data_IF_169608796341
#
_entry.id   IF_169608796341
#
_cell.length_a   1.000
_cell.length_b   1.000
_cell.length_c   1.000
_cell.angle_alpha   90.00
_cell.angle_beta   90.00
_cell.angle_gamma   90.00
#
_symmetry.space_group_name_H-M   'P 1'
#
loop_
_entity.id
_entity.type
_entity.pdbx_description
1 polymer ?
#
# COMPACT_ATOMS: atom_id res chain seq x y z
N UNK A 1 26.05 -57.31 -13.42
CA UNK A 1 25.19 -57.74 -12.42
C UNK A 1 25.27 -56.06 -11.74
N UNK A 2 23.78 -55.12 -11.75
CA UNK A 2 23.65 -54.08 -11.17
C UNK A 2 23.08 -54.26 -9.64
N UNK A 3 24.24 -53.90 -9.18
CA UNK A 3 23.86 -53.73 -7.18
C UNK A 3 22.65 -53.17 -7.22
N UNK A 4 21.45 -53.64 -6.87
CA UNK A 4 20.42 -52.84 -6.17
C UNK A 4 20.88 -52.70 -4.67
N UNK A 5 20.94 -51.28 -4.27
CA UNK A 5 21.29 -50.69 -3.42
C UNK A 5 19.70 -50.69 -3.08
N UNK A 6 19.43 -50.92 -1.94
CA UNK A 6 17.80 -50.63 -1.68
C UNK A 6 17.82 -49.59 -0.57
N UNK A 7 17.06 -48.74 -0.62
CA UNK A 7 17.11 -47.98 0.16
C UNK A 7 16.71 -48.27 1.23
N UNK A 8 17.62 -47.52 2.51
CA UNK A 8 17.05 -48.21 3.82
C UNK A 8 15.75 -47.15 4.71
N UNK A 9 15.22 -48.04 4.89
CA UNK A 9 13.65 -47.63 6.18
C UNK A 9 13.93 -46.55 6.77
N UNK A 10 15.23 -46.20 7.54
CA UNK A 10 15.83 -44.88 8.40
C UNK A 10 16.50 -43.99 7.06
N UNK A 11 16.80 -44.17 5.73
CA UNK A 11 17.23 -43.12 5.07
C UNK A 11 15.79 -42.56 4.47
N UNK A 12 14.44 -43.11 4.29
CA UNK A 12 13.03 -42.54 4.08
C UNK A 12 12.71 -42.07 5.40
N UNK A 13 12.69 -41.72 6.38
CA UNK A 13 12.24 -41.27 7.38
C UNK A 13 13.01 -40.09 7.66
N UNK A 14 14.30 -40.33 7.23
CA UNK A 14 15.07 -38.62 7.69
C UNK A 14 15.46 -37.83 6.39
N UNK A 15 14.86 -38.12 5.46
CA UNK A 15 14.42 -37.76 4.17
C UNK A 15 13.35 -37.06 3.83
N UNK A 16 12.15 -37.77 5.05
CA UNK A 16 10.75 -37.40 5.04
C UNK A 16 10.46 -36.10 6.03
N UNK A 17 11.66 -36.10 7.29
CA UNK A 17 12.06 -35.27 8.29
C UNK A 17 12.49 -34.45 7.58
N UNK A 18 13.88 -33.40 6.99
CA UNK A 18 14.16 -32.60 6.35
C UNK A 18 13.28 -32.29 5.11
N UNK A 19 12.39 -32.88 4.80
CA UNK A 19 11.29 -32.55 3.40
C UNK A 19 10.21 -31.31 4.01
N UNK A 20 9.46 -32.28 5.17
CA UNK A 20 8.41 -31.81 6.24
C UNK A 20 8.67 -29.99 6.79
N UNK A 21 10.13 -29.67 7.45
CA UNK A 21 10.69 -29.13 7.83
C UNK A 21 11.41 -27.91 6.55
N UNK A 22 11.43 -28.09 5.48
CA UNK A 22 11.87 -27.32 4.16
C UNK A 22 10.05 -26.81 3.84
N UNK A 23 9.41 -27.79 4.03
CA UNK A 23 8.46 -27.48 3.35
C UNK A 23 7.63 -26.29 4.30
N UNK A 24 7.45 -26.21 5.99
CA UNK A 24 7.34 -24.73 6.66
C UNK A 24 8.16 -24.17 6.59
N UNK A 25 9.43 -24.31 6.80
CA UNK A 25 9.88 -23.01 6.31
C UNK A 25 9.31 -21.85 4.92
N UNK A 26 8.77 -22.47 3.62
CA UNK A 26 8.56 -22.01 2.60
C UNK A 26 7.09 -21.82 2.69
N UNK A 27 6.13 -22.18 3.38
CA UNK A 27 4.53 -21.66 3.56
C UNK A 27 5.17 -20.10 5.00
N UNK A 28 5.80 -20.11 5.07
CA UNK A 28 6.01 -19.16 6.19
C UNK A 28 6.57 -17.90 5.26
N UNK A 29 7.63 -18.53 4.34
CA UNK A 29 8.07 -17.36 3.22
C UNK A 29 6.97 -16.92 2.39
N UNK A 30 5.91 -17.69 2.13
CA UNK A 30 5.33 -17.69 1.15
C UNK A 30 4.03 -16.38 1.56
N UNK A 31 3.67 -16.58 3.03
CA UNK A 31 3.02 -16.25 4.07
C UNK A 31 3.40 -14.68 3.99
N UNK A 32 4.88 -14.17 3.84
CA UNK A 32 5.82 -13.31 4.56
C UNK A 32 5.56 -12.36 3.04
N UNK A 33 5.82 -13.01 2.02
CA UNK A 33 5.78 -12.84 0.20
C UNK A 33 4.31 -12.20 0.38
N UNK A 34 3.29 -12.81 0.49
CA UNK A 34 2.04 -12.41 0.24
C UNK A 34 1.72 -10.93 1.11
N UNK A 35 2.23 -10.64 1.84
CA UNK A 35 1.97 -9.75 2.89
C UNK A 35 2.61 -8.49 1.88
N UNK A 36 3.86 -8.81 2.00
CA UNK A 36 4.58 -7.70 1.31
C UNK A 36 4.05 -7.18 -0.09
N UNK A 37 3.66 -8.13 -0.69
CA UNK A 37 2.99 -7.88 -2.19
C UNK A 37 1.52 -6.86 -2.09
N UNK A 38 1.35 -7.06 -1.26
CA UNK A 38 -0.50 -7.00 -0.81
C UNK A 38 0.14 -5.29 0.13
N UNK A 39 0.61 -5.32 0.78
CA UNK A 39 1.15 -3.71 1.02
C UNK A 39 1.47 -3.09 0.20
N UNK A 40 2.54 -3.41 -0.78
CA UNK A 40 2.54 -2.50 -1.63
C UNK A 40 1.69 -2.25 -2.65
N UNK A 41 0.66 -3.02 -2.77
CA UNK A 41 -0.60 -2.81 -3.87
C UNK A 41 -1.43 -1.44 -3.00
N UNK A 42 -1.08 -1.41 -1.75
CA UNK A 42 -2.38 -0.56 -0.76
C UNK A 42 -1.56 0.69 -0.87
N UNK A 43 -0.36 0.26 -0.81
CA UNK A 43 0.48 1.67 -1.26
C UNK A 43 0.29 2.75 -2.51
N UNK A 44 0.47 1.57 -3.75
CA UNK A 44 0.54 2.08 -5.11
C UNK A 44 -0.99 2.87 -5.10
N UNK A 45 -1.99 2.17 -4.80
CA UNK A 45 -3.76 2.62 -4.65
C UNK A 45 -3.38 3.86 -4.06
N UNK A 46 -2.58 4.31 -2.82
CA UNK A 46 -2.72 5.31 -2.25
C UNK A 46 -2.41 6.37 -2.83
N UNK A 47 -1.46 6.26 -3.52
CA UNK A 47 -0.17 6.91 -4.71
C UNK A 47 -1.29 7.27 -5.31
N UNK A 48 -1.88 6.35 -6.39
CA UNK A 48 -2.87 6.93 -7.40
C UNK A 48 -4.23 7.81 -6.64
N UNK A 49 -4.64 7.52 -5.86
CA UNK A 49 -5.39 8.31 -5.60
C UNK A 49 -5.14 9.85 -4.75
N UNK A 50 -3.99 9.95 -4.48
CA UNK A 50 -3.12 10.97 -4.03
C UNK A 50 -3.11 11.83 -5.08
N UNK A 51 -2.48 11.21 -6.10
CA UNK A 51 -2.35 12.22 -7.75
C UNK A 51 -3.94 12.17 -7.65
N UNK A 52 -5.35 11.78 -8.18
CA UNK A 52 -6.50 11.67 -8.65
C UNK A 52 -6.88 12.98 -7.90
N UNK A 53 -6.61 13.26 -6.16
CA UNK A 53 -6.97 14.40 -5.35
C UNK A 53 -6.05 15.54 -6.01
N UNK A 54 -4.70 15.18 -6.19
CA UNK A 54 -4.23 16.57 -6.52
C UNK A 54 -4.17 17.11 -7.94
N UNK A 55 -4.17 16.25 -8.41
CA UNK A 55 -4.69 17.01 -10.33
C UNK A 55 -5.99 17.96 -10.31
N UNK A 56 -6.79 18.11 -10.11
CA UNK A 56 -7.94 19.08 -9.82
C UNK A 56 -7.68 20.25 -9.68
N UNK A 57 -6.66 20.42 -8.31
CA UNK A 57 -6.65 21.49 -7.65
C UNK A 57 -5.94 22.82 -8.58
N UNK A 58 -5.07 22.13 -9.23
CA UNK A 58 -4.62 23.04 -10.18
C UNK A 58 -5.46 23.84 -10.49
N UNK A 59 -6.47 23.57 -11.15
CA UNK A 59 -7.81 24.49 -11.95
C UNK A 59 -8.35 24.89 -10.58
N UNK A 60 -8.21 24.47 -9.41
CA UNK A 60 -8.98 25.53 -8.47
C UNK A 60 -8.01 26.82 -8.02
N UNK A 61 -6.67 26.96 -8.91
CA UNK A 61 -5.54 28.07 -8.21
C UNK A 61 -6.36 29.44 -9.01
N UNK A 62 -7.34 29.32 -9.72
CA UNK A 62 -8.29 30.51 -10.54
C UNK A 62 -8.66 31.58 -9.32
N UNK A 63 -8.68 32.86 -9.95
CA UNK A 63 -8.88 33.77 -9.54
C UNK A 63 -9.85 33.79 -9.04
N UNK A 64 -11.38 33.43 -10.44
CA UNK A 64 -12.58 33.37 -9.79
C UNK A 64 -13.13 32.73 -8.60
N UNK A 65 -12.26 31.48 -8.22
CA UNK A 65 -12.51 30.61 -7.32
C UNK A 65 -11.80 30.60 -6.11
N UNK A 66 -10.93 31.69 -5.47
CA UNK A 66 -10.00 32.25 -4.24
C UNK A 66 -11.28 32.26 -2.99
N UNK A 67 -10.59 31.47 -2.50
CA UNK A 67 -11.59 31.42 -0.70
C UNK A 67 -12.96 30.64 -0.78
N UNK A 68 -13.31 30.30 -2.13
CA UNK A 68 -14.63 29.17 -2.20
C UNK A 68 -14.29 27.82 -2.46
N UNK A 69 -12.84 27.45 -2.81
CA UNK A 69 -12.56 26.06 -3.16
C UNK A 69 -11.81 25.07 -2.17
N UNK A 70 -11.67 24.15 -2.00
CA UNK A 70 -11.05 23.14 -0.90
C UNK A 70 -9.32 23.80 -0.12
N UNK A 71 -8.81 24.52 -1.25
CA UNK A 71 -7.26 25.17 -0.72
C UNK A 71 -8.29 25.80 0.05
N UNK A 72 -9.32 26.36 0.50
CA UNK A 72 -9.35 27.82 1.69
C UNK A 72 -10.77 26.94 2.76
N UNK A 73 -10.87 26.13 2.60
CA UNK A 73 -11.65 25.17 3.65
C UNK A 73 -13.22 24.64 2.89
N UNK A 74 -12.79 25.23 2.07
CA UNK A 74 -14.53 25.50 0.80
C UNK A 74 -15.01 23.49 0.08
N UNK A 75 -15.55 23.70 -0.48
CA UNK A 75 -16.75 22.60 -1.26
C UNK A 75 -15.67 21.74 -2.41
N UNK A 76 -15.47 20.70 -2.31
CA UNK A 76 -14.97 19.66 -3.76
C UNK A 76 -13.42 19.45 -2.28
N UNK A 77 -13.72 18.90 -1.27
CA UNK A 77 -12.46 18.52 -0.62
C UNK A 77 -12.23 17.11 -0.64
N UNK A 78 -11.36 16.72 -1.01
CA UNK A 78 -10.84 14.94 -0.52
C UNK A 78 -11.79 14.22 0.34
N UNK A 79 -12.91 13.38 0.05
CA UNK A 79 -13.65 12.56 0.50
C UNK A 79 -12.60 11.45 0.50
N UNK A 80 -12.89 10.16 2.42
CA UNK A 80 -12.83 8.53 1.70
C UNK A 80 -13.24 7.98 0.81
N UNK A 81 -12.34 7.12 0.33
CA UNK A 81 -12.49 5.80 -0.73
C UNK A 81 -12.50 4.91 -0.02
N UNK A 82 -13.23 4.12 -0.34
CA UNK A 82 -13.29 2.37 -0.19
C UNK A 82 -12.91 2.00 -1.58
N UNK A 83 -11.99 1.00 -1.37
CA UNK A 83 -11.45 0.61 -2.82
C UNK A 83 -10.85 -1.07 -2.21
N UNK A 84 -11.58 -1.62 -2.68
CA UNK A 84 -11.20 -3.37 -2.41
C UNK A 84 -11.58 -3.43 -1.09
N UNK A 85 -12.66 -3.36 -0.46
CA UNK A 85 -12.99 -3.01 1.27
C UNK A 85 -11.68 -2.20 2.28
N UNK A 86 -10.46 -1.89 1.20
CA UNK A 86 -9.80 -0.74 2.22
C UNK A 86 -10.12 0.48 1.93
N UNK A 87 -10.59 1.17 3.46
CA UNK A 87 -10.64 2.57 3.51
C UNK A 87 -9.43 2.92 3.36
N UNK A 88 -9.37 4.50 2.25
CA UNK A 88 -8.32 5.35 2.50
C UNK A 88 -8.97 6.65 3.05
N UNK A 89 -8.53 7.28 4.02
CA UNK A 89 -8.41 8.34 4.31
C UNK A 89 -7.59 9.33 4.08
N UNK A 90 -8.18 10.46 3.46
CA UNK A 90 -7.03 11.70 2.56
C UNK A 90 -7.51 12.31 4.22
N UNK A 91 -5.75 13.15 4.63
CA UNK A 91 -5.79 14.17 5.57
C UNK A 91 -5.20 15.25 4.13
N UNK A 92 -5.70 16.79 4.80
CA UNK A 92 -5.03 17.65 3.95
C UNK A 92 -4.66 18.53 4.64
N UNK A 93 -3.30 19.32 4.55
CA UNK A 93 -2.58 20.30 5.13
C UNK A 93 -2.25 21.39 4.32
N UNK A 94 -2.60 22.60 4.52
CA UNK A 94 -2.11 23.62 3.74
C UNK A 94 -1.37 24.81 4.57
N UNK A 95 -0.16 25.03 4.50
CA UNK A 95 1.08 25.84 4.74
C UNK A 95 1.43 26.76 4.17
N UNK A 96 1.06 28.13 4.49
CA UNK A 96 1.95 29.43 3.74
C UNK A 96 3.56 29.31 3.66
N UNK A 97 4.12 29.42 2.63
CA UNK A 97 5.43 29.53 2.44
C UNK A 97 5.71 30.43 2.96
N UNK A 98 7.00 30.72 3.76
CA UNK A 98 7.40 31.83 4.34
C UNK A 98 8.03 32.98 3.03
N UNK A 99 7.85 33.89 3.24
CA UNK A 99 8.34 34.96 2.31
C UNK A 99 7.49 34.54 1.22
N UNK A 100 6.99 34.29 1.14
CA UNK A 100 5.99 34.20 -0.61
C UNK A 100 4.72 34.18 -0.13
N UNK A 101 3.98 34.29 -1.40
CA UNK A 101 2.36 34.14 -1.29
C UNK A 101 1.78 32.90 -1.77
N UNK A 102 2.76 32.01 -1.61
CA UNK A 102 2.39 30.84 -2.32
C UNK A 102 2.33 29.70 -1.18
N UNK A 103 1.18 29.17 -1.52
CA UNK A 103 0.97 27.91 -0.19
C UNK A 103 1.01 26.60 -0.89
N UNK A 104 1.75 25.81 0.24
CA UNK A 104 2.09 24.50 0.24
C UNK A 104 1.07 23.47 0.36
N UNK A 105 0.46 22.59 -0.68
CA UNK A 105 -0.33 21.75 -0.44
C UNK A 105 0.31 20.20 0.23
N UNK A 106 -0.19 19.52 1.47
CA UNK A 106 0.12 18.20 1.66
C UNK A 106 -1.09 17.42 2.18
N UNK A 107 -1.15 16.20 1.05
CA UNK A 107 -2.18 15.33 0.69
C UNK A 107 -1.41 14.07 1.49
N UNK A 108 -1.95 13.50 2.95
CA UNK A 108 -1.34 12.11 3.01
C UNK A 108 -2.72 11.31 2.76
N UNK A 109 -2.36 10.22 2.25
CA UNK A 109 -3.51 9.32 2.13
C UNK A 109 -3.29 8.35 3.39
N UNK A 110 -3.94 8.36 3.97
CA UNK A 110 -3.83 6.97 5.63
C UNK A 110 -4.73 5.78 5.32
N UNK A 111 -4.28 4.64 5.31
CA UNK A 111 -5.15 3.27 5.26
C UNK A 111 -4.87 2.63 6.41
N UNK A 112 -5.77 1.51 6.52
CA UNK A 112 -5.60 0.18 7.39
C UNK A 112 -5.60 -1.04 6.34
N UNK A 113 -4.49 -1.82 7.15
CA UNK A 113 -4.54 -2.96 6.15
C UNK A 113 -5.29 -4.02 7.05
N UNK A 114 -6.04 -4.57 6.14
CA UNK A 114 -6.76 -5.90 6.98
C UNK A 114 -6.13 -7.28 7.07
N UNK A 115 -5.95 -7.62 8.37
CA UNK A 115 -4.98 -8.86 9.28
C UNK A 115 -5.56 -9.82 8.22
#
# INVERSE_FOLDING_TARGET
>A
MMNKKGVTLIEIIVATMLFSVIMFGMVNLYLSAKRYVLHSRYKNTGGQLGKFFLDPLQMDVRNDQWGTNCLSGGIGCPVNQTIYHVNYIPNYTINNVAATDLRRVILTINWSEQN
#
